data_IF_021679609273
#
_entry.id   IF_021679609273
#
_cell.length_a   1.000
_cell.length_b   1.000
_cell.length_c   1.000
_cell.angle_alpha   90.00
_cell.angle_beta   90.00
_cell.angle_gamma   90.00
#
_symmetry.space_group_name_H-M   'P 1'
#
loop_
_entity.id
_entity.type
_entity.pdbx_description
1 polymer ?
#
# COMPACT_ATOMS: atom_id res chain seq x y z
N UNK A 1 -4.46 25.42 -3.59
CA UNK A 1 -4.64 24.18 -3.08
C UNK A 1 -3.94 23.16 -2.96
N UNK A 2 -3.64 22.66 -1.84
CA UNK A 2 -3.03 21.69 -1.29
C UNK A 2 -3.43 20.58 -1.39
N UNK A 3 -1.90 19.61 -2.09
CA UNK A 3 -3.04 18.63 -2.40
C UNK A 3 -2.07 17.53 -1.48
N UNK A 4 -2.88 17.34 -0.45
CA UNK A 4 -1.86 16.13 0.44
C UNK A 4 -1.86 15.37 0.08
N UNK A 5 -0.43 14.10 -0.45
CA UNK A 5 -0.86 12.94 -0.75
C UNK A 5 0.15 11.85 0.90
N UNK A 6 -0.57 11.24 0.81
CA UNK A 6 0.37 10.32 2.08
C UNK A 6 0.48 8.96 1.21
N UNK A 7 1.70 8.76 1.23
CA UNK A 7 1.87 7.35 0.49
C UNK A 7 2.39 6.30 1.74
N UNK A 8 1.74 4.98 1.55
CA UNK A 8 1.90 4.06 2.42
C UNK A 8 2.79 2.68 1.62
N UNK A 9 3.66 2.31 2.61
CA UNK A 9 4.39 1.07 1.79
C UNK A 9 3.68 -0.18 2.69
N UNK A 10 3.65 -1.06 1.98
CA UNK A 10 3.01 -2.34 2.73
C UNK A 10 3.18 -3.70 1.55
N UNK A 11 3.38 -4.84 2.56
CA UNK A 11 3.97 -5.73 2.18
C UNK A 11 2.97 -6.57 2.12
N UNK A 12 2.23 -7.15 0.66
CA UNK A 12 0.64 -7.83 0.80
C UNK A 12 1.14 -9.45 1.35
N UNK A 13 0.79 -10.25 2.03
CA UNK A 13 0.95 -11.69 1.92
C UNK A 13 0.08 -12.46 1.66
N UNK A 14 0.48 -13.72 0.47
CA UNK A 14 -0.74 -14.30 -0.65
C UNK A 14 -0.31 -15.70 -0.22
N UNK A 15 -1.18 -16.46 -0.66
CA UNK A 15 -0.70 -18.04 -1.04
C UNK A 15 0.02 -18.34 -1.81
N UNK A 16 0.99 -18.96 -2.12
CA UNK A 16 2.00 -19.12 -2.88
C UNK A 16 1.33 -18.85 -5.00
N UNK A 17 0.29 -19.55 -4.57
CA UNK A 17 -0.38 -20.08 -5.99
C UNK A 17 -0.92 -18.73 -6.42
N UNK A 18 -1.50 -18.09 -5.49
CA UNK A 18 -2.07 -16.50 -5.78
C UNK A 18 -1.22 -15.33 -5.97
N UNK A 19 -0.06 -15.58 -6.53
CA UNK A 19 0.99 -14.16 -6.30
C UNK A 19 0.15 -13.92 -7.20
N UNK A 20 0.47 -14.46 -8.70
CA UNK A 20 0.21 -13.51 -9.73
C UNK A 20 -1.41 -12.70 -9.40
N UNK A 21 -2.45 -13.56 -9.49
CA UNK A 21 -3.83 -12.93 -9.42
C UNK A 21 -3.89 -12.05 -8.26
N UNK A 22 -3.35 -12.21 -7.23
CA UNK A 22 -3.60 -11.07 -6.53
C UNK A 22 -2.80 -10.07 -7.18
N UNK A 23 -1.48 -10.17 -7.39
CA UNK A 23 -0.48 -8.33 -7.96
C UNK A 23 -1.29 -8.33 -9.12
N UNK A 24 -2.34 -8.84 -9.92
CA UNK A 24 -3.23 -8.07 -11.06
C UNK A 24 -4.21 -7.14 -10.21
N UNK A 25 -5.10 -7.63 -8.78
CA UNK A 25 -5.61 -7.39 -9.06
C UNK A 25 -5.44 -6.17 -7.81
N UNK A 26 -4.25 -6.15 -7.17
CA UNK A 26 -3.69 -4.51 -6.40
C UNK A 26 -3.88 -4.02 -7.33
N UNK A 27 -3.17 -4.48 -8.69
CA UNK A 27 -2.68 -3.09 -9.71
C UNK A 27 -3.59 -2.88 -10.43
N UNK A 28 -4.99 -2.63 -10.01
CA UNK A 28 -5.73 -2.41 -10.81
C UNK A 28 -6.89 -1.69 -10.12
N UNK A 29 -6.31 -1.34 -8.61
CA UNK A 29 -6.92 -0.71 -7.66
C UNK A 29 -6.52 0.57 -7.70
N UNK A 30 -7.08 1.87 -7.70
CA UNK A 30 -6.72 3.03 -8.14
C UNK A 30 -5.96 3.55 -7.09
N UNK A 31 -4.80 3.98 -6.88
CA UNK A 31 -3.61 4.77 -6.09
C UNK A 31 -2.96 3.34 -5.88
N UNK A 32 -3.06 2.65 -6.09
CA UNK A 32 -2.10 1.31 -5.85
C UNK A 32 -1.08 1.16 -6.69
N UNK A 33 0.31 0.84 -6.47
CA UNK A 33 1.31 0.59 -7.48
C UNK A 33 2.33 -0.51 -6.78
N UNK A 34 2.18 -1.46 -7.64
CA UNK A 34 2.57 -3.09 -7.68
C UNK A 34 4.51 -2.80 -7.65
N UNK A 35 5.26 -2.75 -6.92
CA UNK A 35 6.17 -2.26 -7.12
C UNK A 35 7.19 -4.00 -7.04
N UNK A 36 6.76 -5.01 -6.37
CA UNK A 36 7.84 -6.13 -6.57
C UNK A 36 7.23 -7.38 -6.04
N UNK A 37 7.35 -8.25 -6.28
CA UNK A 37 5.91 -9.49 -6.32
C UNK A 37 7.32 -10.60 -5.86
N UNK A 38 7.97 -10.88 -4.65
CA UNK A 38 8.47 -11.79 -4.32
C UNK A 38 7.32 -13.48 -3.86
N UNK A 39 8.06 -14.28 -3.76
CA UNK A 39 6.99 -15.91 -3.47
C UNK A 39 6.63 -15.47 -1.84
N UNK A 40 5.11 -15.80 -2.17
CA UNK A 40 4.27 -15.59 -1.09
C UNK A 40 4.07 -13.98 -0.74
N UNK A 41 4.71 -12.87 -1.14
CA UNK A 41 4.87 -11.24 -0.72
C UNK A 41 4.14 -10.38 -2.07
N UNK A 42 4.40 -9.48 -1.93
CA UNK A 42 3.62 -8.22 -2.87
C UNK A 42 3.97 -7.00 -2.17
N UNK A 43 4.93 -6.24 -2.83
CA UNK A 43 5.14 -4.98 -1.91
C UNK A 43 4.89 -4.19 -2.68
N UNK A 44 3.81 -3.45 -2.48
CA UNK A 44 3.00 -1.90 -2.78
C UNK A 44 3.05 -0.91 -2.06
N UNK A 45 2.95 0.22 -2.85
CA UNK A 45 2.74 1.35 -2.46
C UNK A 45 0.99 1.85 -2.53
N UNK A 46 0.22 2.54 -1.64
CA UNK A 46 -0.71 3.47 -1.24
C UNK A 46 -0.54 4.68 -1.89
N UNK A 47 -0.93 5.54 -2.57
CA UNK A 47 -1.11 6.70 -2.86
C UNK A 47 -2.68 7.65 -2.78
N UNK A 48 -2.78 8.30 -1.75
CA UNK A 48 -4.08 8.46 -0.99
C UNK A 48 -4.09 10.07 -0.43
N UNK A 49 -5.08 10.49 -0.63
CA UNK A 49 -5.13 12.16 -0.09
C UNK A 49 -5.00 11.93 1.55
N UNK A 50 -5.99 10.89 1.66
CA UNK A 50 -5.80 10.99 3.48
C UNK A 50 -5.42 9.74 4.10
N UNK A 51 -4.99 9.78 5.56
CA UNK A 51 -4.46 8.03 5.96
C UNK A 51 -5.56 7.56 6.02
N UNK A 52 -6.85 8.29 6.37
CA UNK A 52 -7.73 7.32 6.33
C UNK A 52 -8.39 6.81 5.46
N UNK A 53 -8.09 7.46 3.96
CA UNK A 53 -8.18 6.34 2.56
C UNK A 53 -7.72 6.04 2.63
N UNK A 54 -5.99 5.60 3.39
CA UNK A 54 -5.39 5.02 2.98
C UNK A 54 -5.58 3.73 3.53
N UNK A 55 -6.34 3.74 4.67
CA UNK A 55 -6.64 2.72 4.93
C UNK A 55 -7.54 1.77 4.74
N UNK A 56 -8.51 2.51 4.53
CA UNK A 56 -9.92 1.97 3.45
C UNK A 56 -9.35 1.17 2.23
N UNK A 57 -8.45 1.76 1.43
CA UNK A 57 -7.56 0.83 0.28
C UNK A 57 -6.74 -0.28 1.20
N UNK A 58 -6.33 -0.16 2.20
CA UNK A 58 -5.48 -1.42 2.79
C UNK A 58 -6.35 -2.51 3.27
N UNK A 59 -7.39 -1.78 3.58
CA UNK A 59 -8.38 -2.88 4.66
C UNK A 59 -9.09 -3.62 3.23
N UNK A 60 -9.18 -3.17 1.63
CA UNK A 60 -9.94 -3.45 0.99
C UNK A 60 -8.68 -4.69 0.14
N UNK A 61 -7.55 -5.21 0.86
CA UNK A 61 -6.97 -6.07 0.24
C UNK A 61 -7.22 -7.11 0.27
N UNK A 62 -7.72 -7.16 2.10
CA UNK A 62 -8.17 -8.71 2.30
C UNK A 62 -9.31 -9.66 1.96
N UNK A 63 -9.85 -8.68 1.00
CA UNK A 63 -10.86 -9.14 0.48
C UNK A 63 -10.40 -9.85 -1.11
N UNK A 64 -9.24 -9.80 -1.88
CA UNK A 64 -8.89 -10.27 -2.71
C UNK A 64 -8.11 -11.41 -2.52
N UNK A 65 -8.94 -12.54 -3.34
CA UNK A 65 -8.30 -14.34 -3.19
C UNK A 65 -7.03 -14.45 -2.88
N UNK A 66 -6.69 -14.91 -1.86
CA UNK A 66 -5.17 -15.47 -2.07
C UNK A 66 -4.62 -14.63 -0.87
N UNK A 67 -4.86 -13.33 -0.37
CA UNK A 67 -4.38 -12.78 0.46
C UNK A 67 -5.01 -12.86 2.09
N UNK A 68 -3.64 -13.71 2.49
CA UNK A 68 -3.22 -13.97 3.96
C UNK A 68 -3.01 -12.68 5.04
N UNK A 69 -2.66 -11.58 4.73
CA UNK A 69 -1.72 -10.84 5.47
C UNK A 69 -1.64 -9.34 4.97
N UNK A 70 -1.72 -8.23 5.71
CA UNK A 70 -1.67 -7.10 5.00
C UNK A 70 -0.25 -6.76 6.03
N UNK A 71 0.72 -6.03 5.74
CA UNK A 71 1.80 -5.93 6.57
C UNK A 71 1.69 -3.89 6.77
N UNK A 72 1.93 -3.48 7.19
CA UNK A 72 2.06 -1.60 6.94
C UNK A 72 3.73 -1.57 7.11
N UNK A 73 4.22 -1.23 6.22
CA UNK A 73 5.84 -1.03 6.80
C UNK A 73 6.44 0.54 7.03
N UNK A 74 6.05 1.53 6.00
CA UNK A 74 6.23 2.77 5.88
C UNK A 74 4.81 3.80 5.36
N UNK A 75 4.71 4.82 6.50
CA UNK A 75 3.92 6.11 5.71
C UNK A 75 4.37 6.92 5.46
N UNK A 76 4.81 7.93 4.76
CA UNK A 76 5.01 9.12 4.42
C UNK A 76 3.99 10.19 3.90
N UNK A 77 4.04 11.10 4.58
CA UNK A 77 3.22 12.13 4.07
C UNK A 77 4.19 13.89 3.53
N UNK A 78 4.05 13.37 2.28
CA UNK A 78 4.92 14.28 1.06
C UNK A 78 4.46 15.83 1.61
N UNK A 79 3.47 16.35 2.03
CA UNK A 79 3.61 17.47 1.96
C UNK A 79 3.26 18.22 2.93
N UNK A 80 3.49 17.79 4.30
CA UNK A 80 3.75 17.94 5.66
C UNK A 80 5.05 17.93 6.35
N UNK A 81 5.36 19.21 5.92
CA UNK A 81 7.00 19.87 6.17
C UNK A 81 7.21 19.53 7.14
N UNK A 82 6.15 19.54 8.29
CA UNK A 82 6.77 18.76 10.43
C UNK A 82 7.00 17.46 10.32
N UNK A 83 6.04 16.37 9.21
CA UNK A 83 6.29 15.73 9.41
C UNK A 83 7.48 14.71 8.52
N UNK A 84 7.87 15.45 7.42
CA UNK A 84 8.80 15.24 6.84
C UNK A 84 10.39 15.60 7.34
N UNK A 85 10.37 16.33 8.11
CA UNK A 85 11.36 17.30 9.21
C UNK A 85 11.54 16.26 10.47
N UNK A 86 10.21 15.33 10.76
CA UNK A 86 10.65 14.48 11.95
C UNK A 86 10.81 13.24 11.18
N UNK A 87 10.24 13.01 10.48
CA UNK A 87 11.25 11.69 9.70
C UNK A 87 12.40 11.30 9.58
N UNK A 88 13.16 12.74 9.07
CA UNK A 88 14.26 12.49 8.93
C UNK A 88 15.30 11.86 9.89
N UNK A 89 14.87 12.31 11.19
CA UNK A 89 15.53 11.95 12.51
C UNK A 89 15.92 10.67 12.74
#
# INVERSE_FOLDING_TARGET
MQDHTVISSLIVRVLPDHGKSAAARLASIEGVEVHEKLEGKIVVTIEAPTVDASHDTAASFSEIPGVIGVDLVYVNFEDDPAVARGSRR
#
